data_IF_296502295051
#
_entry.id   IF_296502295051
#
_cell.length_a   1.000
_cell.length_b   1.000
_cell.length_c   1.000
_cell.angle_alpha   90.00
_cell.angle_beta   90.00
_cell.angle_gamma   90.00
#
_symmetry.space_group_name_H-M   'P 1'
#
loop_
_entity.id
_entity.type
_entity.pdbx_description
1 polymer ?
#
# COMPACT_ATOMS: atom_id res chain seq x y z
N UNK A 1 12.11 39.67 8.61
CA UNK A 1 10.64 39.36 8.14
C UNK A 1 10.44 37.97 8.29
N UNK A 2 9.98 37.17 9.71
CA UNK A 2 9.82 35.92 10.22
C UNK A 2 8.75 35.59 9.34
N UNK A 3 8.77 34.45 8.53
CA UNK A 3 8.06 33.86 7.32
C UNK A 3 6.55 33.76 8.24
N UNK A 4 5.47 33.83 7.28
CA UNK A 4 4.36 33.22 7.26
C UNK A 4 4.11 32.17 7.85
N UNK A 5 5.09 31.21 7.26
CA UNK A 5 5.26 29.78 7.83
C UNK A 5 6.66 29.15 7.83
N UNK A 6 6.60 29.31 9.47
CA UNK A 6 7.70 28.82 10.03
C UNK A 6 7.78 27.51 10.18
N UNK A 7 7.02 27.01 10.08
CA UNK A 7 6.74 25.26 10.29
C UNK A 7 7.69 24.83 8.43
N UNK A 8 7.44 25.62 7.47
CA UNK A 8 8.12 25.20 6.00
C UNK A 8 9.80 25.38 6.23
N UNK A 9 10.06 25.41 6.94
CA UNK A 9 11.76 25.72 7.14
C UNK A 9 12.43 24.31 7.05
N UNK A 10 13.18 23.53 5.67
CA UNK A 10 13.06 22.41 5.37
C UNK A 10 14.34 22.28 6.80
N UNK A 11 15.47 23.01 7.35
CA UNK A 11 16.36 23.20 8.45
C UNK A 11 16.36 23.94 9.20
N UNK A 12 15.26 23.32 10.22
CA UNK A 12 14.40 24.06 11.02
C UNK A 12 15.23 23.88 12.28
N UNK A 13 16.04 24.50 12.62
CA UNK A 13 17.29 24.49 13.66
C UNK A 13 16.08 23.77 14.74
N UNK A 14 16.44 22.93 15.60
CA UNK A 14 16.64 21.86 16.70
C UNK A 14 16.63 22.79 18.03
N UNK A 15 15.75 23.11 18.64
CA UNK A 15 16.54 23.93 19.99
C UNK A 15 17.31 23.23 21.20
N UNK A 16 18.00 23.91 21.95
CA UNK A 16 18.85 23.33 22.87
C UNK A 16 17.78 22.29 23.82
N UNK A 17 18.03 20.95 23.49
CA UNK A 17 17.43 20.27 25.13
C UNK A 17 17.90 20.43 26.43
N UNK A 18 17.00 21.10 26.64
CA UNK A 18 17.18 21.38 28.16
C UNK A 18 16.20 21.10 29.17
N UNK A 19 16.25 20.32 30.01
CA UNK A 19 15.38 19.56 31.06
C UNK A 19 15.31 20.37 32.45
N UNK A 20 14.45 20.77 32.70
CA UNK A 20 13.53 21.79 33.77
C UNK A 20 13.09 21.02 35.08
N UNK A 21 13.46 21.09 36.52
CA UNK A 21 12.90 19.99 37.46
C UNK A 21 11.43 20.71 37.80
N UNK A 22 10.52 20.16 37.60
CA UNK A 22 8.90 20.41 37.33
C UNK A 22 8.35 19.61 38.90
N UNK A 23 7.20 19.76 39.47
CA UNK A 23 6.34 19.41 40.77
C UNK A 23 5.49 18.35 40.25
N UNK A 24 4.82 18.51 39.01
CA UNK A 24 3.66 17.74 38.77
C UNK A 24 4.18 17.35 36.55
N UNK A 25 4.45 16.10 36.84
CA UNK A 25 4.77 15.15 35.71
C UNK A 25 3.78 14.69 35.08
N UNK A 26 2.27 14.69 35.55
CA UNK A 26 1.05 13.96 35.06
C UNK A 26 0.92 14.35 33.69
N UNK A 27 1.69 15.69 33.34
CA UNK A 27 0.96 15.68 31.70
C UNK A 27 2.25 15.10 30.71
N UNK A 28 2.84 15.04 30.97
CA UNK A 28 4.07 14.22 30.59
C UNK A 28 3.57 12.85 30.14
N UNK A 29 3.03 12.18 30.85
CA UNK A 29 2.19 10.82 30.83
C UNK A 29 1.31 10.76 29.23
N UNK A 30 0.20 12.05 29.56
CA UNK A 30 -0.90 11.98 28.29
C UNK A 30 0.71 11.96 26.71
N UNK A 31 1.87 12.56 27.06
CA UNK A 31 2.43 13.31 25.87
C UNK A 31 2.94 11.93 25.31
N UNK A 32 3.31 11.15 26.41
CA UNK A 32 4.56 10.05 26.17
C UNK A 32 3.29 8.76 25.20
N UNK A 33 2.30 8.54 26.17
CA UNK A 33 1.57 7.60 25.54
C UNK A 33 0.93 7.95 23.92
N UNK A 34 0.63 9.07 23.88
CA UNK A 34 0.16 9.43 22.31
C UNK A 34 0.96 9.44 21.20
N UNK A 35 2.59 9.87 21.47
CA UNK A 35 3.53 9.64 20.73
C UNK A 35 3.45 7.83 20.39
N UNK A 36 3.86 7.37 21.88
CA UNK A 36 4.54 5.59 21.64
C UNK A 36 3.07 5.54 20.89
N UNK A 37 1.79 5.56 20.70
CA UNK A 37 0.68 4.94 20.01
C UNK A 37 0.61 5.74 18.84
N UNK A 38 1.55 6.47 18.61
CA UNK A 38 1.60 6.95 16.81
C UNK A 38 2.88 6.42 16.24
N UNK A 39 3.86 6.13 17.40
CA UNK A 39 5.47 5.40 16.69
C UNK A 39 4.83 3.49 16.32
N UNK A 40 3.87 3.21 17.35
CA UNK A 40 3.62 1.72 17.02
C UNK A 40 2.90 1.59 15.79
N UNK A 41 2.12 2.87 15.05
CA UNK A 41 1.42 2.56 14.24
C UNK A 41 2.21 2.83 12.92
N UNK A 42 2.79 3.32 13.04
CA UNK A 42 4.16 3.04 11.89
C UNK A 42 5.03 1.78 11.75
N UNK A 43 4.57 1.05 12.54
CA UNK A 43 5.04 -0.88 12.26
C UNK A 43 3.91 -1.30 11.21
N UNK A 44 2.87 -0.51 10.93
CA UNK A 44 1.78 -1.38 10.53
C UNK A 44 2.24 -1.24 8.66
N UNK A 45 1.35 -2.50 8.20
CA UNK A 45 2.22 -2.80 6.74
C UNK A 45 1.87 -1.73 6.03
N UNK A 46 0.57 -1.02 6.58
CA UNK A 46 0.58 0.70 5.11
C UNK A 46 1.73 1.67 5.50
N UNK A 47 2.43 1.86 6.65
CA UNK A 47 3.63 2.64 6.42
C UNK A 47 4.56 2.05 5.65
N UNK A 48 4.67 0.64 5.54
CA UNK A 48 5.99 -0.44 4.46
C UNK A 48 5.36 0.02 3.33
N UNK A 49 4.13 0.09 2.96
CA UNK A 49 3.53 0.25 1.79
C UNK A 49 3.31 1.21 1.59
N UNK A 50 3.63 2.61 1.70
CA UNK A 50 3.45 3.68 1.02
C UNK A 50 5.47 4.24 1.46
N UNK A 51 6.41 3.65 1.96
CA UNK A 51 7.44 3.78 1.12
C UNK A 51 7.55 3.17 0.18
N UNK A 52 7.03 1.88 0.13
CA UNK A 52 7.81 0.77 -1.23
C UNK A 52 6.67 1.42 -2.37
N UNK A 53 5.75 2.11 -2.56
CA UNK A 53 4.89 2.86 -3.22
C UNK A 53 5.65 4.04 -3.89
N UNK A 54 6.32 4.91 -2.63
CA UNK A 54 7.11 6.66 -2.78
C UNK A 54 8.16 6.02 -3.79
N UNK A 55 8.82 4.70 -3.86
CA UNK A 55 10.05 4.43 -4.22
C UNK A 55 9.68 3.86 -5.85
N UNK A 56 8.31 3.13 -6.09
CA UNK A 56 7.74 2.74 -7.17
C UNK A 56 7.78 4.10 -8.27
N UNK A 57 6.98 5.24 -7.61
CA UNK A 57 6.66 6.33 -8.18
C UNK A 57 8.12 6.98 -8.56
N UNK A 58 9.13 7.29 -8.19
CA UNK A 58 10.59 7.45 -8.01
C UNK A 58 11.12 6.74 -9.40
N UNK A 59 10.81 5.77 -9.40
CA UNK A 59 11.05 4.78 -10.68
C UNK A 59 10.67 4.79 -11.67
N UNK A 60 9.28 5.14 -11.72
CA UNK A 60 8.43 5.28 -12.99
C UNK A 60 8.76 6.58 -13.64
N UNK A 61 8.74 7.40 -12.57
CA UNK A 61 9.12 9.26 -12.93
C UNK A 61 10.73 8.83 -13.72
N UNK A 62 11.95 8.40 -13.33
CA UNK A 62 13.08 8.26 -13.54
C UNK A 62 12.80 7.66 -14.55
N UNK A 63 12.01 6.42 -15.35
CA UNK A 63 11.74 5.54 -16.18
C UNK A 63 11.53 6.24 -17.76
N UNK A 64 10.61 7.65 -17.33
CA UNK A 64 10.29 8.24 -18.22
C UNK A 64 9.89 9.70 -18.46
N UNK A 65 11.38 10.21 -17.84
CA UNK A 65 12.20 11.55 -17.00
C UNK A 65 12.14 12.11 -19.19
N UNK A 66 12.71 11.87 -19.91
CA UNK A 66 13.35 11.99 -21.01
C UNK A 66 11.84 12.24 -22.11
N UNK A 67 11.08 11.09 -21.84
CA UNK A 67 9.69 10.91 -22.99
C UNK A 67 8.28 12.41 -22.80
N UNK A 68 8.19 12.37 -21.08
CA UNK A 68 7.72 13.01 -20.54
C UNK A 68 7.92 14.34 -20.08
N UNK A 69 8.99 14.83 -20.17
CA UNK A 69 9.40 16.38 -19.58
C UNK A 69 8.70 17.59 -19.87
N UNK A 70 7.81 17.50 -21.16
CA UNK A 70 7.13 18.41 -21.21
C UNK A 70 5.73 18.71 -20.52
N UNK A 71 5.10 17.08 -20.52
CA UNK A 71 4.20 17.04 -20.07
C UNK A 71 3.30 17.57 -18.78
N UNK A 72 2.46 18.47 -18.87
CA UNK A 72 1.67 19.32 -17.36
C UNK A 72 1.82 17.92 -15.81
N UNK A 73 1.34 16.58 -16.56
CA UNK A 73 0.91 15.79 -15.32
C UNK A 73 1.97 14.97 -15.04
N UNK A 74 3.15 15.36 -16.23
CA UNK A 74 4.76 14.29 -15.50
C UNK A 74 5.52 15.82 -14.73
N UNK A 75 4.91 16.78 -15.04
CA UNK A 75 5.48 17.91 -13.91
C UNK A 75 5.01 17.79 -12.43
N UNK A 76 3.79 17.53 -12.32
CA UNK A 76 2.74 17.26 -11.21
C UNK A 76 3.49 15.71 -10.38
N UNK A 77 3.88 14.78 -11.53
CA UNK A 77 5.04 13.60 -10.55
C UNK A 77 6.13 13.72 -10.24
N UNK A 78 6.60 15.03 -10.95
CA UNK A 78 7.94 15.35 -10.29
C UNK A 78 7.97 16.25 -8.93
N UNK A 79 6.85 16.83 -9.03
CA UNK A 79 6.72 17.70 -7.73
C UNK A 79 6.38 17.09 -6.37
N UNK A 80 5.47 15.79 -6.88
CA UNK A 80 5.13 14.57 -5.88
C UNK A 80 6.11 13.89 -5.57
N UNK A 81 7.51 13.35 -6.09
CA UNK A 81 8.31 13.04 -5.85
C UNK A 81 9.12 13.54 -4.97
N UNK A 82 9.49 14.92 -5.62
CA UNK A 82 10.01 16.30 -4.65
C UNK A 82 9.70 16.01 -2.73
N UNK A 83 8.26 16.45 -2.90
CA UNK A 83 7.32 16.21 -1.46
C UNK A 83 7.58 15.22 -1.24
N UNK A 84 7.59 13.50 -1.62
CA UNK A 84 7.95 12.53 -1.11
C UNK A 84 9.59 12.08 -0.32
N UNK A 85 10.13 12.97 -1.23
CA UNK A 85 11.74 12.84 -0.81
C UNK A 85 12.11 13.89 0.69
N UNK A 86 11.28 14.77 0.60
CA UNK A 86 11.32 15.93 1.46
C UNK A 86 10.37 15.17 3.16
N UNK A 87 9.71 14.53 2.12
CA UNK A 87 8.85 13.53 3.88
C UNK A 87 9.76 12.91 4.61
N UNK A 88 10.75 11.94 3.65
CA UNK A 88 11.69 10.83 3.90
C UNK A 88 13.11 11.61 4.57
N UNK A 89 13.40 12.58 4.01
CA UNK A 89 14.03 13.81 4.94
C UNK A 89 13.80 14.43 6.02
N UNK A 90 12.85 14.68 6.50
CA UNK A 90 12.63 15.09 7.29
C UNK A 90 12.28 14.25 8.98
N UNK A 91 12.10 13.05 8.73
CA UNK A 91 12.39 11.56 9.72
C UNK A 91 11.43 12.02 10.91
N UNK A 92 10.51 12.11 11.23
CA UNK A 92 9.25 12.56 12.21
C UNK A 92 9.65 11.61 13.18
N UNK A 93 10.20 10.30 12.94
CA UNK A 93 9.64 9.22 13.76
C UNK A 93 11.25 9.49 14.72
N UNK A 94 12.54 9.51 14.18
CA UNK A 94 13.22 10.04 14.99
C UNK A 94 13.25 11.12 15.73
N UNK A 95 13.14 12.20 15.29
CA UNK A 95 12.26 13.36 16.39
C UNK A 95 11.46 13.39 17.50
N UNK A 96 10.14 12.40 17.08
CA UNK A 96 9.86 12.02 18.05
C UNK A 96 9.90 10.80 19.23
N UNK A 97 10.92 9.70 18.48
CA UNK A 97 12.07 9.00 19.53
C UNK A 97 12.89 9.91 20.20
N UNK A 98 13.53 10.78 20.00
CA UNK A 98 14.05 11.54 20.32
C UNK A 98 13.33 12.50 21.81
N UNK A 99 12.18 13.06 21.32
CA UNK A 99 11.56 13.87 22.31
C UNK A 99 11.03 13.18 23.46
N UNK A 100 10.37 11.33 22.48
CA UNK A 100 10.19 11.14 24.24
C UNK A 100 10.85 10.05 25.20
N UNK A 101 12.76 10.19 24.68
CA UNK A 101 13.24 9.94 25.24
C UNK A 101 14.08 10.79 26.61
N UNK A 102 13.46 12.26 26.06
CA UNK A 102 13.47 13.45 27.01
C UNK A 102 12.61 13.35 28.14
N UNK A 103 11.14 12.86 27.91
CA UNK A 103 10.13 12.97 29.30
C UNK A 103 10.70 11.83 30.23
N UNK A 104 10.36 12.08 31.98
CA UNK A 104 10.60 11.40 33.20
C UNK A 104 10.12 9.85 32.56
N UNK A 105 10.52 9.20 33.31
CA UNK A 105 10.28 7.80 33.24
C UNK A 105 9.28 7.23 34.08
N UNK A 106 8.86 7.62 35.18
CA UNK A 106 7.49 7.92 36.14
C UNK A 106 7.50 9.18 35.83
N UNK A 107 5.62 9.02 35.53
CA UNK A 107 4.55 10.06 35.34
C UNK A 107 3.62 10.02 36.33
N UNK A 108 4.08 10.98 37.82
CA UNK A 108 2.54 11.45 38.01
C UNK A 108 2.78 12.74 38.69
N UNK A 109 1.11 13.05 38.77
CA UNK A 109 0.79 14.29 39.49
C UNK A 109 1.80 15.00 40.89
N UNK A 110 1.78 13.93 41.55
CA UNK A 110 3.05 14.03 42.64
C UNK A 110 4.17 13.79 42.93
N UNK A 111 4.57 13.52 41.53
CA UNK A 111 6.03 13.21 41.31
C UNK A 111 6.87 14.26 40.91
N UNK A 112 7.58 14.95 42.15
CA UNK A 112 8.75 15.85 40.99
C UNK A 112 9.73 15.16 39.93
N UNK A 113 9.65 15.75 38.79
CA UNK A 113 10.86 14.99 37.88
C UNK A 113 11.25 15.98 36.33
N UNK A 114 12.22 15.53 36.18
CA UNK A 114 12.79 16.38 34.79
C UNK A 114 11.99 16.07 34.08
N UNK A 115 11.62 17.43 33.33
CA UNK A 115 10.63 17.56 32.14
C UNK A 115 11.63 18.55 31.25
N UNK A 116 11.34 18.01 29.68
CA UNK A 116 11.76 18.94 29.03
C UNK A 116 10.82 19.95 28.79
N UNK A 117 12.02 21.02 28.22
CA UNK A 117 11.35 22.52 27.81
C UNK A 117 10.28 22.25 27.25
N UNK A 118 9.01 23.58 27.21
CA UNK A 118 8.25 24.23 25.99
C UNK A 118 8.41 23.97 24.66
N UNK A 119 10.02 24.60 24.48
CA UNK A 119 10.55 25.57 22.86
C UNK A 119 10.49 23.65 22.55
N UNK A 120 11.04 22.31 23.25
CA UNK A 120 11.19 20.96 22.72
C UNK A 120 9.82 20.83 22.41
N UNK A 121 9.05 20.90 23.30
CA UNK A 121 7.55 20.16 22.06
C UNK A 121 7.17 21.46 20.94
N UNK A 122 7.17 22.23 21.29
CA UNK A 122 6.95 23.41 20.34
C UNK A 122 7.46 23.03 18.60
N UNK A 123 9.40 22.60 19.11
CA UNK A 123 9.35 21.97 17.52
C UNK A 123 8.71 20.68 17.14
N UNK A 124 8.60 19.55 18.25
CA UNK A 124 8.04 18.52 17.92
C UNK A 124 6.57 19.01 16.68
N UNK A 125 5.45 20.03 17.53
CA UNK A 125 4.52 19.96 17.03
C UNK A 125 4.70 21.30 15.53
N UNK A 126 5.83 21.98 15.13
CA UNK A 126 6.35 22.33 14.12
C UNK A 126 6.77 21.56 13.78
N UNK A 127 7.46 20.32 13.55
CA UNK A 127 7.72 19.26 12.18
C UNK A 127 6.42 18.51 12.36
N UNK A 128 5.78 18.11 13.16
CA UNK A 128 3.96 17.66 12.96
C UNK A 128 3.66 18.07 11.67
N UNK A 129 3.44 19.75 11.96
CA UNK A 129 2.64 20.64 11.10
C UNK A 129 3.51 20.28 9.42
N UNK A 130 4.61 20.57 9.46
CA UNK A 130 5.62 20.13 8.15
C UNK A 130 5.19 18.72 7.62
N UNK A 131 5.09 17.80 8.60
CA UNK A 131 4.93 16.44 8.29
C UNK A 131 3.63 16.68 7.31
N UNK A 132 2.40 17.05 7.93
CA UNK A 132 1.05 17.44 7.45
C UNK A 132 0.93 17.72 6.48
N UNK A 133 1.58 18.98 6.29
CA UNK A 133 1.32 20.06 5.13
C UNK A 133 1.94 19.34 3.60
N UNK A 134 3.23 18.78 3.65
CA UNK A 134 3.45 17.59 3.05
C UNK A 134 2.74 16.32 2.76
N UNK A 135 2.23 15.69 3.79
CA UNK A 135 0.91 14.67 3.06
C UNK A 135 -0.08 15.81 2.07
N UNK A 136 -0.91 16.89 2.41
CA UNK A 136 -0.89 17.42 1.47
C UNK A 136 -1.22 18.29 0.39
N UNK A 137 0.19 18.65 0.44
CA UNK A 137 0.94 18.77 -0.98
C UNK A 137 1.04 17.23 -1.57
N UNK A 138 1.00 16.25 -1.39
CA UNK A 138 1.49 15.14 -2.05
C UNK A 138 -0.08 14.68 -2.56
N UNK A 139 -0.93 14.80 -2.01
CA UNK A 139 -2.38 15.10 -2.01
C UNK A 139 -2.49 15.77 -3.68
N UNK A 140 -2.34 16.83 -3.49
CA UNK A 140 -2.61 17.96 -4.62
C UNK A 140 -2.22 17.28 -5.74
N UNK A 141 -0.74 17.37 -5.59
CA UNK A 141 0.24 16.46 -6.92
C UNK A 141 -0.85 15.45 -7.74
N UNK A 142 -1.08 14.57 -6.44
CA UNK A 142 -2.09 13.25 -7.43
C UNK A 142 -3.01 13.36 -7.72
N UNK A 143 -3.28 14.27 -7.35
CA UNK A 143 -4.94 14.73 -8.08
C UNK A 143 -5.00 15.55 -9.18
N UNK A 144 -3.86 16.37 -9.29
CA UNK A 144 -3.02 17.11 -11.03
C UNK A 144 -2.91 15.87 -11.51
N UNK A 145 -1.87 15.31 -11.38
CA UNK A 145 -1.65 13.68 -12.11
C UNK A 145 -2.46 12.86 -12.52
N UNK A 146 -3.14 12.64 -11.63
CA UNK A 146 -4.51 11.70 -11.64
C UNK A 146 -5.86 12.24 -13.17
N UNK A 147 -5.56 13.71 -13.02
CA UNK A 147 -6.72 14.08 -13.73
C UNK A 147 -5.93 14.35 -15.37
N UNK A 148 -4.88 15.04 -15.39
CA UNK A 148 -4.26 14.92 -16.61
C UNK A 148 -4.26 13.59 -17.23
N UNK A 149 -3.65 12.08 -16.72
CA UNK A 149 -3.03 11.06 -17.58
C UNK A 149 -4.54 10.09 -17.54
N UNK A 150 -5.44 10.94 -16.32
CA UNK A 150 -6.95 10.38 -16.95
C UNK A 150 -7.58 10.49 -17.94
N UNK A 151 -6.99 11.95 -18.00
CA UNK A 151 -7.82 12.06 -19.63
C UNK A 151 -6.99 11.03 -21.01
N UNK A 152 -5.46 11.35 -20.49
CA UNK A 152 -4.57 10.90 -21.66
C UNK A 152 -4.93 9.17 -21.84
N UNK A 153 -5.47 8.58 -21.10
CA UNK A 153 -5.95 7.16 -21.23
C UNK A 153 -6.98 7.30 -21.86
N UNK A 154 -7.96 8.19 -21.79
CA UNK A 154 -9.26 8.24 -22.56
C UNK A 154 -8.46 8.22 -24.13
N UNK A 155 -7.76 8.86 -24.32
CA UNK A 155 -7.36 8.55 -25.87
C UNK A 155 -6.14 8.19 -26.24
N UNK A 156 -6.10 6.45 -25.67
CA UNK A 156 -5.03 5.33 -26.52
C UNK A 156 -3.79 5.71 -25.63
N UNK A 157 -3.48 6.37 -25.16
CA UNK A 157 -1.92 6.78 -25.39
C UNK A 157 -1.11 6.47 -24.24
N UNK A 158 -0.06 5.96 -24.23
CA UNK A 158 0.61 4.85 -23.38
C UNK A 158 -0.03 3.78 -21.76
N UNK A 159 -0.87 3.21 -22.81
CA UNK A 159 -1.80 2.75 -21.89
C UNK A 159 -1.26 2.00 -20.49
N UNK A 160 0.05 0.97 -21.45
CA UNK A 160 -0.03 0.21 -19.97
C UNK A 160 1.25 1.15 -18.71
N UNK A 161 1.89 2.00 -19.07
CA UNK A 161 2.57 2.51 -18.22
C UNK A 161 2.18 3.48 -17.32
N UNK A 162 0.92 4.23 -18.31
CA UNK A 162 -0.27 5.08 -17.05
C UNK A 162 -0.95 4.73 -16.67
N UNK A 163 -1.41 3.54 -17.04
CA UNK A 163 -2.30 2.58 -16.04
C UNK A 163 -2.00 2.21 -14.71
N UNK A 164 -0.19 1.56 -14.91
CA UNK A 164 0.76 1.50 -13.51
C UNK A 164 0.68 3.05 -13.14
N UNK A 165 1.36 3.55 -13.77
CA UNK A 165 1.83 5.13 -13.15
C UNK A 165 -0.18 5.45 -12.20
N UNK A 166 -0.99 5.14 -12.81
CA UNK A 166 -2.58 6.24 -12.05
C UNK A 166 -2.57 4.79 -10.74
N UNK A 167 -2.18 3.91 -10.73
CA UNK A 167 -2.66 2.61 -9.89
C UNK A 167 -1.42 3.45 -8.56
N UNK A 168 -0.21 3.56 -9.09
CA UNK A 168 0.38 3.98 -7.81
C UNK A 168 0.12 5.62 -7.50
N UNK A 169 -0.12 6.48 -7.72
CA UNK A 169 -0.40 7.69 -7.87
C UNK A 169 -1.36 7.64 -6.71
N UNK A 170 -2.54 6.75 -7.29
CA UNK A 170 -3.66 6.40 -6.49
C UNK A 170 -3.53 6.08 -5.14
N UNK A 171 -2.38 4.70 -5.51
CA UNK A 171 -2.08 4.20 -3.63
C UNK A 171 -1.40 4.75 -2.97
N UNK A 172 -0.37 5.75 -3.25
CA UNK A 172 0.20 6.84 -2.01
C UNK A 172 -0.76 8.06 -1.68
N UNK A 173 -1.73 8.34 -2.33
CA UNK A 173 -2.45 9.58 -1.97
C UNK A 173 -3.36 8.93 -1.34
N UNK A 174 -4.13 7.50 -1.14
CA UNK A 174 -4.79 6.80 0.01
C UNK A 174 -3.99 6.74 1.12
N UNK A 175 -2.59 6.32 0.79
CA UNK A 175 -1.60 6.07 1.95
C UNK A 175 -0.89 7.45 2.96
N UNK A 176 -1.21 8.62 1.96
CA UNK A 176 -0.66 9.53 1.94
C UNK A 176 -2.03 10.64 3.16
N UNK A 177 -3.24 10.05 3.48
CA UNK A 177 -4.50 11.02 3.65
C UNK A 177 -4.06 9.90 4.97
N UNK A 178 -4.29 8.90 5.12
CA UNK A 178 -3.96 7.72 6.62
C UNK A 178 -3.00 8.48 7.81
N UNK A 179 -1.64 8.61 6.67
CA UNK A 179 -0.91 8.98 7.77
C UNK A 179 -0.84 10.61 7.98
N UNK A 180 -1.58 11.78 7.02
CA UNK A 180 -2.39 12.91 7.26
C UNK A 180 -2.79 12.30 8.55
N UNK A 181 -4.38 12.01 8.40
CA UNK A 181 -5.16 11.78 9.39
C UNK A 181 -4.55 11.33 11.51
N UNK A 182 -3.49 10.38 11.10
CA UNK A 182 -2.76 9.86 12.45
C UNK A 182 -1.74 10.92 12.57
N UNK A 183 -1.40 11.79 12.28
CA UNK A 183 -0.42 12.97 12.35
C UNK A 183 -1.15 14.14 12.63
N UNK A 184 -2.50 14.49 12.64
CA UNK A 184 -3.48 15.44 12.71
C UNK A 184 -3.86 15.11 14.44
N UNK A 185 -4.45 13.70 14.16
CA UNK A 185 -4.89 13.14 16.04
C UNK A 185 -3.79 13.27 16.55
N UNK A 186 -2.22 13.40 16.24
CA UNK A 186 -1.58 13.52 17.32
C UNK A 186 -1.26 14.45 17.74
N UNK A 187 -1.01 15.40 16.82
CA UNK A 187 -0.73 17.02 17.17
C UNK A 187 -1.93 17.13 17.68
N UNK A 188 -3.35 17.39 17.53
CA UNK A 188 -4.35 17.56 18.10
C UNK A 188 -4.70 17.18 19.75
N UNK A 189 -3.48 16.09 20.15
CA UNK A 189 -3.43 15.79 21.51
C UNK A 189 -1.84 15.96 22.40
N UNK A 190 -1.20 16.40 21.57
CA UNK A 190 -0.05 17.16 21.41
C UNK A 190 -0.51 18.78 21.95
N UNK A 191 -1.09 19.83 21.60
CA UNK A 191 -0.71 20.84 21.19
C UNK A 191 -1.53 21.79 22.59
N UNK A 192 -2.99 21.23 23.02
CA UNK A 192 -3.09 21.11 24.49
C UNK A 192 -2.22 20.77 25.92
N UNK A 193 -1.55 20.42 25.45
CA UNK A 193 -0.34 19.91 26.49
C UNK A 193 0.70 20.59 26.94
N UNK A 194 1.07 21.65 25.62
CA UNK A 194 2.08 22.82 25.87
C UNK A 194 1.93 23.62 26.80
N UNK A 195 0.77 24.14 27.36
CA UNK A 195 0.87 25.09 28.33
C UNK A 195 1.41 24.53 30.13
N UNK A 196 1.06 23.10 29.35
CA UNK A 196 1.70 22.67 30.88
C UNK A 196 3.54 22.33 31.24
N UNK A 197 4.08 22.39 30.11
CA UNK A 197 5.88 22.55 29.87
C UNK A 197 6.20 23.34 29.88
N UNK A 198 7.17 23.63 31.05
CA UNK A 198 8.24 24.68 31.70
C UNK A 198 8.39 25.55 30.53
N UNK A 199 8.29 26.58 30.37
CA UNK A 199 9.25 27.85 29.41
C UNK A 199 10.45 28.16 30.50
N UNK A 200 11.47 28.43 29.24
CA UNK A 200 12.90 28.87 29.63
C UNK A 200 12.81 30.64 29.29
N UNK A 201 12.78 31.50 30.20
CA UNK A 201 12.68 32.88 30.31
C UNK A 201 13.22 33.72 29.10
N UNK A 202 14.25 33.28 28.58
CA UNK A 202 15.24 34.02 28.00
C UNK A 202 15.34 33.55 26.45
N UNK A 203 14.49 32.36 25.95
CA UNK A 203 14.21 31.71 25.02
C UNK A 203 13.24 30.80 24.62
N UNK A 204 12.53 32.13 23.59
CA UNK A 204 11.42 31.48 22.94
C UNK A 204 11.95 30.80 21.25
N UNK A 205 11.10 29.24 21.04
CA UNK A 205 11.43 28.69 19.81
C UNK A 205 10.40 29.09 18.91
N UNK A 206 9.39 29.76 18.92
CA UNK A 206 8.32 30.16 18.13
C UNK A 206 8.77 31.64 18.03
N UNK A 207 8.83 32.47 17.28
CA UNK A 207 8.73 34.01 16.51
C UNK A 207 7.32 34.58 17.72
N UNK A 208 7.72 35.67 18.44
CA UNK A 208 6.62 36.51 18.76
C UNK A 208 5.48 36.29 18.48
N UNK A 209 5.44 36.67 17.15
CA UNK A 209 3.95 37.01 16.00
C UNK A 209 3.57 35.63 16.19
N UNK A 210 4.67 34.01 15.80
CA UNK A 210 3.89 32.88 15.48
C UNK A 210 2.85 32.21 16.08
N UNK A 211 1.66 31.88 16.14
CA UNK A 211 0.70 31.23 16.70
C UNK A 211 0.69 29.65 16.08
N UNK A 212 1.07 28.47 16.30
CA UNK A 212 0.70 27.46 16.31
C UNK A 212 -0.65 27.32 16.20
N UNK A 213 -1.58 26.89 15.29
CA UNK A 213 -3.30 26.23 15.00
C UNK A 213 -3.22 25.40 15.84
N UNK A 214 -5.02 25.89 16.38
CA UNK A 214 -5.18 25.14 17.76
C UNK A 214 -5.39 23.78 17.59
N UNK A 215 -6.02 23.50 16.06
CA UNK A 215 -6.08 22.11 15.89
C UNK A 215 -6.16 21.58 14.17
N UNK A 216 -5.71 20.39 14.14
CA UNK A 216 -4.74 20.32 12.01
C UNK A 216 -6.63 19.49 11.93
N UNK A 217 -7.15 19.69 10.74
CA UNK A 217 -8.29 18.87 10.17
C UNK A 217 -7.65 17.56 10.00
N UNK A 218 -8.95 16.70 10.18
CA UNK A 218 -8.73 15.54 9.94
C UNK A 218 -9.50 14.98 8.88
N UNK A 219 -9.18 14.57 7.74
CA UNK A 219 -9.54 14.78 6.31
C UNK A 219 -11.00 13.48 6.48
N UNK A 220 -11.63 13.12 6.60
CA UNK A 220 -12.99 12.18 6.23
C UNK A 220 -12.52 11.88 5.21
N UNK A 221 -12.32 10.00 4.85
CA UNK A 221 -12.53 9.86 3.92
C UNK A 221 -13.77 9.90 3.45
N UNK A 222 -13.99 10.69 2.11
CA UNK A 222 -15.42 10.19 0.76
C UNK A 222 -15.67 9.21 0.93
N UNK A 223 -16.65 8.46 2.22
CA UNK A 223 -16.85 7.24 1.73
C UNK A 223 -18.04 7.42 0.43
N UNK A 224 -17.65 6.38 -0.65
CA UNK A 224 -18.27 6.62 -1.58
C UNK A 224 -20.04 6.56 -1.17
N UNK A 225 -20.98 7.06 -1.75
CA UNK A 225 -21.99 7.39 -0.93
C UNK A 225 -23.00 5.71 -0.92
N UNK A 226 -23.14 5.60 0.38
CA UNK A 226 -24.58 5.11 0.51
C UNK A 226 -25.81 5.06 -0.50
N UNK A 227 -26.36 4.38 -1.29
CA UNK A 227 -27.15 4.78 -2.10
C UNK A 227 -28.37 4.76 -1.52
N UNK A 228 -29.04 6.03 -0.59
CA UNK A 228 -30.49 6.28 -0.16
C UNK A 228 -30.12 8.08 -0.35
N UNK A 229 -31.06 8.61 -1.23
CA UNK A 229 -31.83 9.73 -1.09
C UNK A 229 -31.45 10.88 -2.56
N UNK A 230 -31.55 10.35 -3.51
CA UNK A 230 -31.90 11.40 -4.15
C UNK A 230 -32.84 11.07 -5.92
N UNK A 231 -33.98 12.08 -5.32
CA UNK A 231 -34.82 12.12 -6.60
C UNK A 231 -35.33 13.53 -7.01
N UNK A 232 -35.82 13.53 -8.08
CA UNK A 232 -35.20 13.37 -9.38
C UNK A 232 -35.20 14.71 -10.55
N UNK A 233 -34.03 14.34 -11.48
CA UNK A 233 -34.50 15.45 -12.47
C UNK A 233 -33.39 14.36 -13.61
N UNK A 234 -34.25 13.83 -14.39
CA UNK A 234 -33.47 12.51 -15.37
C UNK A 234 -32.56 13.12 -16.68
N UNK A 235 -31.67 12.53 -16.71
CA UNK A 235 -31.04 12.02 -18.01
C UNK A 235 -30.41 10.84 -18.04
N UNK A 236 -31.63 9.85 -18.31
CA UNK A 236 -31.33 8.21 -18.34
C UNK A 236 -30.31 7.60 -19.02
N UNK A 237 -29.43 7.04 -18.94
CA UNK A 237 -28.05 6.44 -19.56
C UNK A 237 -28.49 5.23 -18.62
N UNK A 238 -29.14 3.90 -19.51
CA UNK A 238 -29.55 2.80 -18.97
C UNK A 238 -28.10 1.64 -18.69
N UNK A 239 -27.43 1.46 -17.66
CA UNK A 239 -27.09 0.34 -17.12
C UNK A 239 -27.20 -0.50 -15.62
N UNK A 240 -28.30 -1.28 -16.50
CA UNK A 240 -28.78 -2.19 -15.71
C UNK A 240 -27.75 -2.79 -14.99
N UNK A 241 -27.41 -3.07 -13.72
CA UNK A 241 -26.86 -3.93 -12.60
C UNK A 241 -27.64 -4.91 -12.81
N UNK A 242 -26.87 -6.37 -12.35
CA UNK A 242 -27.66 -7.52 -13.03
C UNK A 242 -27.83 -8.43 -11.09
N UNK A 243 -29.81 -8.70 -11.54
CA UNK A 243 -29.87 -8.82 -9.77
C UNK A 243 -29.10 -10.22 -9.68
N UNK A 244 -28.96 -10.42 -8.21
CA UNK A 244 -28.54 -11.83 -7.90
C UNK A 244 -30.01 -12.91 -7.86
N UNK A 245 -29.44 -13.67 -9.54
CA UNK A 245 -30.04 -14.62 -8.91
C UNK A 245 -29.69 -16.15 -8.49
N UNK A 246 -30.86 -16.73 -7.84
CA UNK A 246 -30.45 -17.97 -6.77
C UNK A 246 -30.47 -19.12 -7.50
N UNK A 247 -29.95 -19.77 -7.49
CA UNK A 247 -29.74 -20.94 -8.02
C UNK A 247 -31.22 -21.40 -8.47
N UNK A 248 -31.86 -21.47 -8.78
CA UNK A 248 -33.37 -22.13 -8.49
C UNK A 248 -33.81 -21.52 -9.67
N UNK A 249 -34.00 -20.02 -9.84
CA UNK A 249 -34.11 -19.30 -11.31
C UNK A 249 -33.51 -19.37 -12.58
N UNK A 250 -31.78 -20.04 -12.06
CA UNK A 250 -30.71 -20.21 -13.05
C UNK A 250 -31.21 -21.18 -14.11
N UNK A 251 -31.66 -22.40 -13.05
CA UNK A 251 -32.08 -23.85 -13.69
C UNK A 251 -33.47 -23.96 -14.52
N UNK A 252 -34.51 -22.88 -14.40
CA UNK A 252 -35.77 -22.43 -14.70
C UNK A 252 -35.05 -21.80 -16.37
N UNK A 253 -34.73 -20.81 -16.14
CA UNK A 253 -33.89 -20.35 -17.40
C UNK A 253 -33.06 -21.06 -18.24
N UNK A 254 -32.50 -22.06 -17.68
CA UNK A 254 -31.83 -22.90 -18.56
C UNK A 254 -32.72 -23.93 -19.32
N UNK A 255 -33.84 -24.39 -18.67
CA UNK A 255 -34.96 -25.33 -19.41
C UNK A 255 -35.72 -24.39 -20.70
N UNK A 256 -35.86 -23.10 -20.34
CA UNK A 256 -36.22 -22.20 -21.70
C UNK A 256 -35.62 -21.87 -23.05
N UNK A 257 -34.08 -21.90 -22.94
CA UNK A 257 -33.33 -21.81 -24.29
C UNK A 257 -32.72 -22.82 -24.72
N UNK A 258 -33.61 -24.01 -24.75
CA UNK A 258 -33.15 -24.90 -26.06
C UNK A 258 -34.79 -25.22 -26.60
N UNK A 259 -33.73 -24.25 -27.79
CA UNK A 259 -34.95 -24.26 -29.05
C UNK A 259 -33.50 -24.34 -30.50
N UNK A 260 -33.29 -25.46 -30.33
CA UNK A 260 -31.90 -26.47 -31.36
C UNK A 260 -32.33 -27.47 -31.99
N UNK A 261 -33.07 -27.36 -32.72
CA UNK A 261 -33.20 -28.55 -33.90
C UNK A 261 -32.04 -29.63 -34.13
N UNK A 262 -32.05 -30.78 -33.72
CA UNK A 262 -31.51 -32.30 -33.44
C UNK A 262 -30.93 -32.49 -34.93
N UNK A 263 -29.69 -32.06 -35.16
CA UNK A 263 -29.29 -33.01 -36.55
C UNK A 263 -28.36 -33.75 -35.94
N UNK A 264 -29.05 -34.95 -36.60
CA UNK A 264 -28.29 -36.06 -36.12
C UNK A 264 -26.74 -36.30 -36.39
N UNK A 265 -25.86 -36.47 -36.28
CA UNK A 265 -24.75 -37.18 -36.88
C UNK A 265 -24.45 -38.44 -36.32
N UNK A 266 -24.95 -39.35 -37.34
CA UNK A 266 -24.10 -40.90 -36.80
C UNK A 266 -23.11 -40.80 -36.67
N UNK A 267 -22.41 -40.61 -35.55
CA UNK A 267 -21.66 -41.94 -35.03
C UNK A 267 -20.42 -41.85 -34.03
N UNK A 268 -20.95 -43.07 -32.89
CA UNK A 268 -20.61 -43.06 -31.99
C UNK A 268 -18.70 -43.54 -31.93
N UNK A 269 -17.89 -42.48 -31.14
CA UNK A 269 -16.53 -43.49 -31.18
C UNK A 269 -17.35 -43.13 -29.28
N UNK A 270 -16.59 -44.91 -29.49
CA UNK A 270 -16.58 -45.42 -27.85
C UNK A 270 -15.45 -44.65 -26.93
N UNK A 271 -15.25 -44.37 -25.41
CA UNK A 271 -14.61 -43.98 -24.68
C UNK A 271 -12.95 -44.49 -24.77
N UNK A 272 -12.35 -44.14 -25.49
CA UNK A 272 -11.06 -44.29 -25.92
C UNK A 272 -10.51 -43.93 -24.24
N UNK A 273 -9.86 -44.67 -23.58
CA UNK A 273 -8.98 -44.36 -22.49
C UNK A 273 -7.81 -44.27 -23.28
N UNK A 274 -7.62 -42.76 -23.45
CA UNK A 274 -6.48 -42.33 -24.04
C UNK A 274 -4.99 -42.49 -22.97
N UNK A 275 -4.08 -43.63 -23.39
CA UNK A 275 -2.90 -43.74 -22.56
C UNK A 275 -2.25 -42.06 -22.74
N UNK A 276 -1.76 -41.50 -21.39
CA UNK A 276 -0.47 -40.46 -21.54
C UNK A 276 0.69 -40.81 -22.24
N UNK A 277 0.36 -39.85 -23.53
CA UNK A 277 1.76 -39.66 -24.43
C UNK A 277 2.78 -38.42 -23.55
N UNK A 278 3.39 -39.34 -23.89
CA UNK A 278 5.12 -38.89 -23.47
C UNK A 278 5.38 -37.18 -23.96
N UNK A 279 5.15 -37.48 -25.62
CA UNK A 279 4.95 -36.53 -26.27
C UNK A 279 4.44 -34.70 -25.97
N UNK A 280 4.08 -35.31 -25.26
CA UNK A 280 3.05 -34.01 -24.44
C UNK A 280 4.24 -32.94 -23.87
N UNK A 281 5.29 -33.72 -23.29
CA UNK A 281 5.95 -32.62 -22.60
C UNK A 281 7.35 -32.19 -23.10
N UNK A 282 6.81 -31.72 -24.30
CA UNK A 282 7.91 -31.09 -24.97
C UNK A 282 8.65 -30.01 -24.59
N UNK A 283 8.37 -29.05 -23.42
CA UNK A 283 8.99 -27.91 -23.76
C UNK A 283 9.30 -27.88 -21.77
N UNK A 284 9.89 -26.86 -20.73
CA UNK A 284 9.68 -26.86 -19.74
C UNK A 284 8.46 -26.38 -19.22
N UNK A 285 7.75 -25.32 -19.89
CA UNK A 285 6.99 -24.93 -19.69
C UNK A 285 5.69 -26.07 -19.69
N UNK A 286 5.65 -26.90 -20.48
CA UNK A 286 4.66 -28.26 -20.49
C UNK A 286 5.32 -28.73 -19.31
N UNK A 287 6.55 -29.31 -18.80
CA UNK A 287 6.63 -29.95 -17.31
C UNK A 287 6.19 -29.46 -16.35
N UNK A 288 6.05 -27.52 -16.32
CA UNK A 288 5.83 -27.63 -15.54
C UNK A 288 4.17 -27.15 -15.01
N UNK A 289 3.48 -26.88 -16.01
CA UNK A 289 1.77 -27.01 -16.38
C UNK A 289 1.81 -28.52 -15.82
N UNK A 290 2.10 -29.33 -16.57
CA UNK A 290 2.09 -30.91 -16.26
C UNK A 290 2.30 -31.48 -14.11
N UNK A 291 3.08 -30.64 -13.83
CA UNK A 291 3.58 -30.99 -12.38
C UNK A 291 2.36 -30.23 -11.49
N UNK A 292 1.88 -29.02 -11.72
CA UNK A 292 0.83 -28.60 -11.06
C UNK A 292 -0.13 -28.51 -10.87
N UNK A 293 -0.64 -29.42 -12.77
CA UNK A 293 -1.58 -30.07 -12.64
C UNK A 293 -1.91 -31.36 -11.77
N UNK A 294 -1.15 -32.47 -11.91
CA UNK A 294 -1.02 -33.42 -11.54
C UNK A 294 -0.83 -33.43 -9.94
N UNK A 295 0.11 -32.62 -9.34
CA UNK A 295 0.32 -32.24 -7.99
C UNK A 295 -1.41 -31.78 -7.28
N UNK A 296 -2.44 -31.08 -8.42
CA UNK A 296 -3.49 -30.37 -7.84
C UNK A 296 -4.32 -32.00 -7.87
N UNK A 297 -4.67 -32.47 -9.03
CA UNK A 297 -5.11 -33.77 -8.66
C UNK A 297 -4.51 -35.11 -7.74
N UNK A 298 -3.14 -34.93 -7.51
CA UNK A 298 -2.93 -35.42 -6.64
C UNK A 298 -3.84 -35.27 -5.63
N UNK A 299 -3.46 -34.25 -4.39
CA UNK A 299 -4.31 -33.45 -3.72
C UNK A 299 -5.83 -33.19 -3.59
N UNK A 300 -6.81 -34.03 -4.81
CA UNK A 300 -8.01 -33.75 -4.63
C UNK A 300 -8.51 -35.19 -4.28
N UNK A 301 -8.04 -36.42 -6.09
CA UNK A 301 -8.42 -37.49 -5.67
C UNK A 301 -7.38 -38.09 -6.48
N UNK A 302 -6.59 -38.87 -5.44
CA UNK A 302 -5.27 -39.77 -5.66
C UNK A 302 -5.71 -41.06 -7.21
N UNK A 303 -6.32 -42.01 -7.16
CA UNK A 303 -7.10 -42.70 -7.88
C UNK A 303 -7.29 -42.11 -9.24
N UNK A 304 -7.96 -40.98 -9.46
CA UNK A 304 -7.39 -40.13 -10.87
C UNK A 304 -6.39 -39.31 -11.60
N UNK A 305 -5.60 -39.95 -11.31
CA UNK A 305 -4.26 -38.96 -11.48
C UNK A 305 -3.42 -39.91 -12.64
N UNK A 306 -2.73 -39.42 -13.50
CA UNK A 306 -2.21 -40.18 -14.45
C UNK A 306 -0.59 -40.65 -13.65
N UNK A 307 0.04 -40.03 -12.59
CA UNK A 307 0.79 -40.50 -11.76
C UNK A 307 0.32 -41.21 -10.30
N UNK A 308 -0.63 -42.06 -10.54
CA UNK A 308 -1.03 -42.91 -9.96
C UNK A 308 0.06 -44.08 -9.74
N UNK A 309 0.64 -44.42 -10.75
CA UNK A 309 1.69 -45.85 -9.94
C UNK A 309 3.05 -45.28 -9.15
N UNK A 310 3.20 -43.87 -8.86
CA UNK A 310 4.08 -43.40 -8.84
C UNK A 310 4.07 -43.13 -7.19
N UNK A 311 4.79 -43.18 -6.32
CA UNK A 311 4.65 -43.09 -4.66
C UNK A 311 5.11 -41.89 -4.38
N UNK A 312 4.23 -41.62 -3.05
CA UNK A 312 4.25 -39.57 -3.34
C UNK A 312 5.83 -39.29 -2.52
N UNK A 313 6.46 -39.90 -2.24
CA UNK A 313 7.59 -39.84 -2.58
C UNK A 313 8.55 -39.60 -3.05
N UNK A 314 8.20 -40.94 -4.22
CA UNK A 314 9.33 -40.94 -5.70
C UNK A 314 8.99 -39.44 -6.07
N UNK A 315 7.51 -39.31 -6.40
CA UNK A 315 6.74 -37.64 -7.04
C UNK A 315 7.45 -36.50 -6.57
N UNK A 316 7.46 -36.46 -5.07
CA UNK A 316 8.34 -35.29 -4.72
C UNK A 316 10.11 -35.15 -4.96
N UNK A 317 10.80 -36.31 -4.97
CA UNK A 317 11.61 -36.61 -4.85
C UNK A 317 12.30 -35.82 -6.62
N UNK A 318 11.19 -36.61 -7.71
CA UNK A 318 11.15 -35.88 -8.82
C UNK A 318 10.99 -34.63 -9.26
N UNK A 319 10.22 -34.03 -8.28
CA UNK A 319 9.67 -32.36 -8.81
C UNK A 319 10.88 -31.43 -7.89
N UNK A 320 11.52 -32.05 -7.12
CA UNK A 320 12.88 -31.32 -6.27
C UNK A 320 13.74 -31.05 -7.23
N UNK A 321 13.85 -32.70 -7.64
CA UNK A 321 15.13 -32.75 -8.90
C UNK A 321 14.74 -31.95 -9.90
N UNK A 322 13.96 -31.79 -10.84
CA UNK A 322 13.93 -30.76 -11.79
C UNK A 322 13.71 -29.35 -10.88
N UNK A 323 12.81 -28.90 -10.08
CA UNK A 323 13.42 -27.35 -9.71
C UNK A 323 14.88 -27.10 -9.55
N UNK A 324 15.82 -27.99 -8.45
CA UNK A 324 17.27 -28.22 -8.51
C UNK A 324 17.72 -27.92 -10.03
N UNK A 325 17.74 -28.66 -10.96
CA UNK A 325 18.39 -28.67 -12.05
C UNK A 325 17.77 -27.34 -13.16
N UNK A 326 16.43 -26.95 -12.82
CA UNK A 326 16.26 -25.59 -13.31
C UNK A 326 16.70 -24.42 -12.76
N UNK A 327 17.06 -24.33 -11.47
CA UNK A 327 18.03 -23.02 -10.58
C UNK A 327 19.65 -23.29 -10.95
N UNK A 328 20.28 -24.94 -11.66
CA UNK A 328 21.52 -24.71 -12.19
C UNK A 328 21.68 -24.22 -13.50
N UNK A 329 20.35 -23.77 -13.97
CA UNK A 329 20.71 -23.39 -15.30
C UNK A 329 20.31 -24.48 -16.41
N UNK A 330 20.38 -25.71 -15.84
CA UNK A 330 20.94 -26.58 -17.06
C UNK A 330 19.52 -26.87 -17.63
N UNK A 331 18.68 -26.50 -18.30
CA UNK A 331 16.86 -26.99 -18.78
C UNK A 331 17.31 -28.34 -19.59
N UNK A 332 17.93 -28.66 -20.08
CA UNK A 332 18.18 -29.91 -21.46
C UNK A 332 18.28 -31.05 -20.77
N UNK A 333 19.21 -31.02 -19.27
CA UNK A 333 18.78 -31.90 -18.17
C UNK A 333 17.68 -32.08 -17.48
N UNK A 334 17.45 -31.31 -17.33
CA UNK A 334 16.17 -31.01 -16.55
C UNK A 334 14.96 -31.85 -17.02
N UNK A 335 14.72 -31.15 -18.33
CA UNK A 335 13.67 -32.19 -19.27
C UNK A 335 14.02 -33.79 -19.38
N UNK A 336 15.50 -33.95 -19.91
CA UNK A 336 15.61 -35.44 -20.24
C UNK A 336 15.81 -36.32 -18.97
N UNK A 337 15.61 -36.18 -17.69
CA UNK A 337 15.63 -36.82 -16.70
C UNK A 337 14.27 -36.83 -16.23
N UNK A 338 13.75 -35.55 -16.39
CA UNK A 338 12.08 -35.79 -15.72
C UNK A 338 11.16 -36.92 -16.75
N UNK A 339 11.54 -36.28 -18.09
CA UNK A 339 10.53 -37.33 -19.17
C UNK A 339 11.10 -38.77 -18.80
N UNK A 340 12.47 -39.19 -18.75
CA UNK A 340 12.90 -40.70 -17.95
C UNK A 340 12.22 -40.97 -17.04
N UNK A 341 11.93 -40.63 -16.08
CA UNK A 341 11.21 -40.62 -14.85
C UNK A 341 9.75 -41.35 -14.98
N UNK A 342 9.10 -40.19 -15.88
CA UNK A 342 7.97 -40.23 -16.20
C UNK A 342 7.33 -41.81 -16.86
N UNK A 343 8.23 -41.61 -18.08
CA UNK A 343 8.21 -42.66 -19.15
C UNK A 343 8.77 -43.72 -18.81
N UNK A 344 9.74 -44.37 -17.09
CA UNK A 344 9.87 -45.64 -16.51
C UNK A 344 8.84 -45.83 -15.93
N UNK A 345 7.69 -44.89 -14.78
CA UNK A 345 7.34 -45.25 -14.20
C UNK A 345 5.67 -45.13 -14.61
N UNK A 346 4.88 -44.66 -15.23
CA UNK A 346 3.80 -44.21 -16.07
C UNK A 346 3.74 -45.14 -17.54
#
# INVERSE_FOLDING_TARGET
>A
MASLHFWNEFELKKPPLVTLQVKDTGSAKNVYMAINRYLQQQSRPDFVEFNNTAALIGRLMARRKNSFRGMPGFRAVCKLNGALCRLLRLDLPRDLEHFRGALPDACDAELSGEMPTRNSLEFVLARLLAFYSLHERIRDCCQAAIKYFGQMIRSNFFMEFLTLLIAAVAKINKLSLVQANNCATLYNKLQPQCPKFPQVEKHNFLPEDYKLPTQLQVVKEMQTATPDEASPAGVQLLIQAPSLITKVEKAKQQLKADVGVVVSRETAIPPTKEAFQLSSLATVEDVKHFIVRESKARKKNPENCVTKPIQNHEWLAAKTLFERKLQARDQAKALNIFRKFIGSKI
#
